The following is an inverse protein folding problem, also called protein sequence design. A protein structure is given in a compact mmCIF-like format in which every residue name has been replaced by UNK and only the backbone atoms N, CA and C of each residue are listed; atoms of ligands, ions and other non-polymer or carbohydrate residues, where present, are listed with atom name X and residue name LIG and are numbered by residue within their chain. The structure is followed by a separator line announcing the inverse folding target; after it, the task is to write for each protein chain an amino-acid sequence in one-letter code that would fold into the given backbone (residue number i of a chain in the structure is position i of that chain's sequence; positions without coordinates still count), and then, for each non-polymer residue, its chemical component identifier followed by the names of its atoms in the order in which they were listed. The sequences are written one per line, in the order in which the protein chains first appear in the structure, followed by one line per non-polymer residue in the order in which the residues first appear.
data_IF_490172629807
#
_entry.id   IF_490172629807
#
_cell.length_a   1.000
_cell.length_b   1.000
_cell.length_c   1.000
_cell.angle_alpha   90.00
_cell.angle_beta   90.00
_cell.angle_gamma   90.00
#
_symmetry.space_group_name_H-M   'P 1'
#
loop_
_entity.id
_entity.type
_entity.pdbx_description
1 polymer ?
#
# COMPACT_ATOMS: atom_id res chain seq x y z
N UNK A 1 2.90 -17.48 17.38
CA UNK A 1 1.49 -16.70 16.62
C UNK A 1 2.23 -15.48 15.54
N UNK A 2 1.16 -15.68 14.49
CA UNK A 2 1.72 -14.81 13.33
C UNK A 2 1.11 -13.30 13.34
N UNK A 3 1.82 -12.56 14.16
CA UNK A 3 1.37 -10.81 13.87
C UNK A 3 1.65 -10.09 12.49
N UNK A 4 1.75 -11.15 11.47
CA UNK A 4 2.58 -9.83 9.97
C UNK A 4 0.56 -9.93 9.51
N UNK A 5 -0.29 -10.82 9.68
CA UNK A 5 -1.59 -9.90 9.12
C UNK A 5 -2.38 -8.55 10.10
N UNK A 6 -2.06 -8.88 11.08
CA UNK A 6 -1.93 -7.76 11.91
C UNK A 6 -1.83 -6.31 11.77
N UNK A 7 -0.58 -6.24 11.37
CA UNK A 7 0.37 -5.57 11.30
C UNK A 7 0.03 -4.67 9.98
N UNK A 8 -0.14 -5.58 8.70
CA UNK A 8 -0.27 -5.09 7.56
C UNK A 8 -1.70 -4.08 6.82
N UNK A 9 -2.29 -4.25 8.37
CA UNK A 9 -4.24 -3.36 8.16
C UNK A 9 -3.05 -2.33 8.49
N UNK A 10 -2.46 -1.67 9.36
CA UNK A 10 -2.06 -0.13 9.53
C UNK A 10 -1.78 0.36 8.23
N UNK A 11 -0.75 -0.11 7.60
CA UNK A 11 -0.14 0.84 6.26
C UNK A 11 -1.68 0.50 5.50
N UNK A 12 -2.07 -0.81 5.13
CA UNK A 12 -3.18 -0.58 4.00
C UNK A 12 -4.00 0.72 4.37
N UNK A 13 -4.52 1.02 5.45
CA UNK A 13 -5.97 1.69 5.90
C UNK A 13 -5.20 3.12 5.73
N UNK A 14 -4.19 3.50 6.59
CA UNK A 14 -3.34 5.19 6.22
C UNK A 14 -2.81 5.07 4.87
N UNK A 15 -2.75 4.46 3.96
CA UNK A 15 -2.09 4.81 2.62
C UNK A 15 -3.49 4.72 1.59
N UNK A 16 -4.08 3.70 1.82
CA UNK A 16 -5.38 3.87 1.26
C UNK A 16 -6.39 5.20 1.17
N UNK A 17 -6.28 5.96 2.94
CA UNK A 17 -7.44 6.90 3.07
C UNK A 17 -6.30 8.33 2.12
N UNK A 18 -4.72 8.03 2.79
CA UNK A 18 -3.69 9.28 2.03
C UNK A 18 -4.20 9.45 0.25
N UNK A 19 -4.03 8.09 -0.64
CA UNK A 19 -4.33 8.01 -2.04
C UNK A 19 -5.74 8.48 -1.79
N UNK A 20 -6.66 8.60 -2.06
CA UNK A 20 -8.43 8.92 -1.89
C UNK A 20 -8.37 10.48 -1.66
N UNK A 21 -7.72 10.57 -0.54
CA UNK A 21 -7.63 12.20 -0.02
C UNK A 21 -6.60 12.75 -1.17
N UNK A 22 -5.29 12.34 -1.62
CA UNK A 22 -4.79 13.15 -2.37
C UNK A 22 -5.13 13.04 -4.24
N UNK A 23 -6.22 12.42 -4.36
CA UNK A 23 -7.23 12.02 -5.59
C UNK A 23 -8.40 13.52 -5.57
N UNK A 24 -8.73 13.68 -4.70
CA UNK A 24 -10.34 14.96 -4.00
C UNK A 24 -9.63 15.98 -4.66
N UNK A 25 -10.39 16.22 -5.61
CA UNK A 25 -10.18 17.78 -5.53
C UNK A 25 -10.91 18.76 -5.59
N UNK A 26 -11.88 18.39 -5.09
CA UNK A 26 -12.81 19.63 -4.47
C UNK A 26 -11.92 21.22 -4.18
N UNK A 27 -12.35 22.14 -4.53
CA UNK A 27 -11.49 23.51 -4.51
C UNK A 27 -11.92 23.56 -2.69
N UNK A 28 -13.12 23.46 -2.57
CA UNK A 28 -13.50 24.29 -0.84
C UNK A 28 -12.34 23.09 0.16
N UNK A 29 -12.18 22.18 0.04
CA UNK A 29 -11.37 21.30 0.80
C UNK A 29 -9.92 21.24 0.68
N UNK A 30 -8.89 21.63 -0.71
CA UNK A 30 -8.02 21.67 -0.92
C UNK A 30 -7.39 23.46 -0.68
N UNK A 31 -8.57 24.36 -0.15
CA UNK A 31 -8.39 25.50 0.30
C UNK A 31 -7.64 25.62 2.11
N UNK A 32 -8.07 24.33 2.32
CA UNK A 32 -8.07 24.25 3.83
C UNK A 32 -6.87 23.85 4.39
N UNK A 33 -6.36 24.74 5.25
CA UNK A 33 -4.84 25.04 5.81
C UNK A 33 -4.15 23.56 6.28
N UNK A 34 -5.19 22.69 7.07
CA UNK A 34 -5.25 21.57 7.87
C UNK A 34 -5.00 20.62 6.95
N UNK A 35 -5.21 20.67 5.20
CA UNK A 35 -5.81 19.83 4.31
C UNK A 35 -4.17 19.08 3.94
N UNK A 36 -3.19 19.93 3.79
CA UNK A 36 -1.77 19.70 3.54
C UNK A 36 -1.27 18.69 4.71
N UNK A 37 -1.58 19.40 5.99
CA UNK A 37 -1.02 18.34 7.16
C UNK A 37 -1.53 17.06 7.65
N UNK A 38 -2.72 17.08 7.62
CA UNK A 38 -3.24 15.51 7.26
C UNK A 38 -2.90 14.92 6.15
N UNK A 39 -2.91 15.32 5.22
CA UNK A 39 -2.22 14.21 3.99
C UNK A 39 -0.98 13.98 4.74
N UNK A 40 -0.07 14.71 4.63
CA UNK A 40 1.31 14.78 5.51
C UNK A 40 1.69 13.61 6.67
N UNK A 41 0.60 13.64 7.22
CA UNK A 41 1.12 12.35 8.70
C UNK A 41 0.31 11.15 8.18
N UNK A 42 -0.85 11.33 7.12
CA UNK A 42 -0.78 9.81 6.27
C UNK A 42 -0.22 9.37 5.69
N UNK A 43 0.50 9.87 4.68
CA UNK A 43 1.91 9.24 4.15
C UNK A 43 2.68 8.85 5.16
N UNK A 44 3.01 10.01 6.07
CA UNK A 44 4.42 9.60 7.00
C UNK A 44 3.92 8.33 7.64
N UNK A 45 2.84 7.87 8.28
CA UNK A 45 2.29 6.98 9.07
C UNK A 45 2.24 5.96 8.76
N UNK A 46 1.65 5.87 7.11
CA UNK A 46 1.28 4.79 6.74
C UNK A 46 2.53 4.02 5.57
N UNK A 47 3.64 5.12 5.63
CA UNK A 47 4.68 4.80 5.21
C UNK A 47 5.44 4.09 6.27
N UNK A 48 5.66 4.42 7.01
CA UNK A 48 6.46 4.02 8.49
C UNK A 48 5.66 2.54 8.75
N UNK A 49 4.00 2.72 8.61
CA UNK A 49 3.93 1.21 8.92
C UNK A 49 4.20 0.17 7.64
N UNK A 50 3.99 0.99 6.18
CA UNK A 50 4.86 -0.08 5.67
C UNK A 50 5.94 -0.55 5.61
N UNK A 51 6.75 -0.27 6.32
CA UNK A 51 8.17 -0.71 6.83
C UNK A 51 8.37 -1.70 7.90
N UNK A 52 6.82 -0.99 8.88
CA UNK A 52 7.27 -2.36 9.58
C UNK A 52 6.64 -3.79 9.10
N UNK A 53 5.75 -3.63 8.47
CA UNK A 53 4.63 -4.52 7.71
C UNK A 53 5.51 -5.80 6.92
N UNK A 54 6.76 -5.02 6.53
CA UNK A 54 7.65 -5.75 5.67
C UNK A 54 8.22 -6.40 6.69
N UNK A 55 9.18 -5.52 7.34
CA UNK A 55 10.24 -6.28 8.61
C UNK A 55 9.25 -7.81 9.25
N UNK A 56 7.65 -7.50 9.84
CA UNK A 56 6.78 -8.85 9.83
C UNK A 56 6.94 -9.86 8.86
N UNK A 57 6.54 -9.52 7.31
CA UNK A 57 6.93 -10.21 6.82
C UNK A 57 7.17 -10.96 6.24
N UNK A 58 9.01 -10.26 6.68
CA UNK A 58 10.66 -11.28 6.49
C UNK A 58 10.16 -12.09 7.45
N UNK A 59 10.11 -11.64 8.47
CA UNK A 59 10.30 -12.50 10.06
C UNK A 59 9.10 -14.05 9.40
N UNK A 60 8.14 -13.17 9.32
CA UNK A 60 6.86 -14.21 9.02
C UNK A 60 7.36 -15.57 8.09
N UNK A 61 7.80 -14.96 7.02
CA UNK A 61 8.11 -16.33 6.17
C UNK A 61 9.68 -16.82 6.12
N UNK A 62 10.20 -16.47 7.40
CA UNK A 62 11.74 -17.16 7.63
C UNK A 62 13.06 -16.83 7.16
N UNK A 63 12.77 -15.27 6.43
CA UNK A 63 13.75 -14.77 5.57
C UNK A 63 13.52 -15.69 3.91
N UNK A 64 13.13 -16.17 3.93
CA UNK A 64 12.80 -16.88 2.47
C UNK A 64 12.37 -15.92 1.63
N UNK A 65 13.26 -15.96 0.57
CA UNK A 65 13.34 -15.08 -0.92
C UNK A 65 12.68 -15.36 -1.94
N UNK A 66 12.53 -16.88 -2.16
CA UNK A 66 11.59 -17.72 -3.29
C UNK A 66 10.62 -18.19 -2.69
N UNK A 67 9.75 -18.77 -3.48
CA UNK A 67 8.20 -19.27 -3.06
C UNK A 67 7.79 -19.13 -4.57
N UNK A 68 6.03 -19.85 -4.33
CA UNK A 68 4.96 -19.98 -4.93
C UNK A 68 4.87 -18.86 -5.72
N UNK A 69 4.37 -18.39 -7.11
CA UNK A 69 4.20 -17.13 -7.96
C UNK A 69 3.90 -16.50 -6.94
N UNK A 70 2.49 -16.64 -6.59
CA UNK A 70 1.17 -15.71 -5.66
C UNK A 70 2.16 -14.45 -4.60
N UNK A 71 3.43 -15.56 -4.01
CA UNK A 71 4.06 -14.94 -2.89
C UNK A 71 5.10 -14.06 -3.52
N UNK A 72 5.96 -14.52 -4.49
CA UNK A 72 6.78 -13.37 -5.21
C UNK A 72 5.79 -12.37 -5.84
N UNK A 73 4.86 -12.35 -6.04
CA UNK A 73 3.61 -11.08 -6.76
C UNK A 73 3.36 -10.35 -5.26
N UNK A 74 2.61 -10.94 -4.65
CA UNK A 74 2.77 -10.37 -3.15
C UNK A 74 4.14 -9.27 -2.79
N UNK A 75 5.23 -10.04 -2.82
CA UNK A 75 6.17 -9.03 -2.27
C UNK A 75 6.62 -7.81 -3.46
N UNK A 76 6.66 -8.01 -4.57
CA UNK A 76 7.02 -7.02 -5.51
C UNK A 76 5.72 -6.12 -5.79
N UNK A 77 4.35 -6.00 -5.08
CA UNK A 77 4.09 -5.23 -5.02
C UNK A 77 3.86 -4.69 -4.00
N UNK A 78 4.50 -5.24 -2.60
CA UNK A 78 4.64 -4.95 -1.81
C UNK A 78 5.39 -3.76 -1.26
N UNK A 79 6.91 -4.23 -2.16
CA UNK A 79 7.93 -3.48 -2.29
C UNK A 79 8.13 -2.24 -3.24
N UNK A 80 7.23 -2.58 -3.95
CA UNK A 80 6.88 -1.14 -4.93
C UNK A 80 5.64 -0.35 -4.40
N UNK A 81 4.58 -0.50 -3.18
CA UNK A 81 4.40 0.37 -2.50
C UNK A 81 5.05 0.95 -1.35
N UNK A 82 6.03 0.61 -0.88
CA UNK A 82 6.87 1.27 -0.29
C UNK A 82 7.79 2.06 -0.92
N UNK A 83 8.61 1.94 -2.33
CA UNK A 83 9.08 2.45 -2.56
C UNK A 83 8.57 3.96 -3.16
N UNK A 84 6.79 4.29 -3.45
CA UNK A 84 6.17 5.16 -4.31
C UNK A 84 5.77 5.38 -2.70
N UNK A 85 5.35 4.93 -1.41
CA UNK A 85 5.28 6.06 -0.37
C UNK A 85 6.50 6.83 0.08
N UNK A 86 7.55 5.83 0.02
CA UNK A 86 9.01 6.28 0.42
C UNK A 86 8.88 8.25 -0.55
N UNK A 87 8.77 8.16 -1.37
CA UNK A 87 9.05 8.96 -2.33
C UNK A 87 7.92 10.13 -2.16
N UNK A 88 6.73 9.73 -2.03
CA UNK A 88 5.57 11.03 -1.21
C UNK A 88 5.71 11.21 0.20
N UNK A 89 6.25 10.74 0.85
CA UNK A 89 7.14 10.82 2.63
C UNK A 89 8.06 12.13 2.11
N UNK A 90 8.79 11.89 1.36
CA UNK A 90 10.14 12.70 1.10
C UNK A 90 9.52 14.03 0.57
N UNK A 91 8.73 14.06 -0.27
CA UNK A 91 8.18 15.46 -1.03
C UNK A 91 7.39 16.04 0.64
N UNK A 92 6.31 15.35 0.83
CA UNK A 92 5.79 16.13 1.76
C UNK A 92 6.97 16.85 3.05
N UNK A 93 7.47 15.76 3.19
CA UNK A 93 8.79 16.28 4.06
C UNK A 93 9.43 17.67 4.09
N UNK A 94 9.81 17.86 2.57
CA UNK A 94 10.14 18.66 1.44
C UNK A 94 9.25 20.31 1.62
N UNK A 95 7.99 19.77 1.66
CA UNK A 95 6.44 20.64 1.54
C UNK A 95 6.41 21.16 -0.33
N UNK A 96 7.48 20.17 -0.86
CA UNK A 96 6.99 19.88 -2.29
C UNK A 96 5.41 19.51 -2.65
N UNK A 97 4.65 20.46 -3.17
CA UNK A 97 3.22 19.94 -3.54
C UNK A 97 3.41 20.11 -5.10
N UNK A 98 3.36 18.87 -5.92
CA UNK A 98 3.19 18.65 -6.77
C UNK A 98 2.49 17.75 -7.51
N UNK A 99 1.88 17.95 -8.61
CA UNK A 99 0.79 16.79 -9.39
C UNK A 99 1.54 15.61 -9.16
N UNK A 100 2.73 15.24 -9.56
CA UNK A 100 3.47 13.72 -9.55
C UNK A 100 2.91 13.20 -8.14
N UNK A 101 2.27 13.81 -7.05
CA UNK A 101 2.01 13.09 -5.79
C UNK A 101 0.55 12.57 -6.17
N UNK A 102 -0.49 13.19 -7.56
CA UNK A 102 -1.50 12.81 -7.83
C UNK A 102 -1.24 10.71 -8.67
N UNK A 103 -0.35 10.90 -9.28
CA UNK A 103 0.06 9.51 -9.93
C UNK A 103 0.54 8.84 -9.04
N UNK A 104 1.65 8.72 -8.45
CA UNK A 104 1.73 8.17 -7.24
C UNK A 104 0.79 7.91 -6.07
N UNK A 105 -0.14 8.79 -5.59
CA UNK A 105 -1.31 8.24 -4.65
C UNK A 105 -2.42 7.21 -6.03
N UNK A 106 -2.49 7.46 -6.70
CA UNK A 106 -3.34 6.17 -8.13
C UNK A 106 -2.32 5.27 -7.87
N UNK A 107 -0.69 5.24 -7.88
CA UNK A 107 0.27 3.75 -7.89
C UNK A 107 -0.34 3.44 -6.63
N UNK A 108 0.10 4.02 -5.62
CA UNK A 108 0.18 3.28 -4.31
C UNK A 108 -1.41 2.57 -4.05
N UNK A 109 -2.31 3.29 -4.46
CA UNK A 109 -4.02 3.26 -4.42
C UNK A 109 -4.09 1.47 -4.76
N UNK A 110 -3.55 1.25 -6.49
CA UNK A 110 -3.50 0.26 -6.75
C UNK A 110 -2.39 -1.02 -6.48
N UNK A 111 -1.63 -0.60 -6.23
CA UNK A 111 -0.27 -1.81 -5.65
C UNK A 111 -0.97 -2.03 -4.22
N UNK A 112 -1.24 -1.30 -3.16
CA UNK A 112 -1.62 -1.59 -2.31
C UNK A 112 -2.81 -2.60 -2.06
N UNK A 113 -3.82 -2.37 -2.89
CA UNK A 113 -5.11 -3.52 -3.11
C UNK A 113 -4.50 -4.26 -3.37
N UNK A 114 -4.13 -4.54 -4.78
CA UNK A 114 -3.25 -5.58 -5.35
C UNK A 114 -2.60 -6.68 -4.27
N UNK A 115 -1.73 -5.99 -3.43
CA UNK A 115 -0.60 -6.61 -2.02
C UNK A 115 -1.95 -6.98 -1.09
N UNK A 116 -2.66 -6.13 -0.67
CA UNK A 116 -3.84 -6.54 -0.10
C UNK A 116 -4.47 -8.03 -0.41
N UNK A 117 -5.12 -7.98 -1.17
CA UNK A 117 -5.39 -9.14 -2.14
C UNK A 117 -4.93 -10.29 -2.48
N UNK A 118 -3.45 -10.12 -2.64
CA UNK A 118 -2.43 -10.91 -2.44
C UNK A 118 -2.40 -12.06 -1.44
N UNK A 119 -2.04 -11.17 -0.16
CA UNK A 119 -1.53 -11.56 1.34
C UNK A 119 -3.56 -12.07 1.46
N UNK A 120 -4.47 -11.48 1.37
CA UNK A 120 -5.68 -12.47 1.84
C UNK A 120 -5.78 -13.79 1.11
N UNK A 121 -5.60 -13.85 -0.09
CA UNK A 121 -5.44 -15.09 -0.88
C UNK A 121 -4.63 -15.97 -0.49
N UNK A 122 -3.22 -15.65 -0.26
CA UNK A 122 -2.07 -16.40 0.67
C UNK A 122 -2.46 -17.26 1.79
N UNK A 123 -3.86 -16.53 2.68
CA UNK A 123 -4.07 -17.19 3.93
C UNK A 123 -5.49 -18.12 3.33
N UNK A 124 -6.21 -17.57 2.43
CA UNK A 124 -8.09 -18.30 2.41
C UNK A 124 -7.78 -19.16 0.77
N UNK A 125 -6.68 -19.00 0.05
CA UNK A 125 -6.91 -19.06 -1.67
C UNK A 125 -7.25 -18.39 -2.68
N UNK A 126 -7.31 -18.72 -3.47
CA UNK A 126 -7.45 -17.50 -4.76
C UNK A 126 -9.11 -17.29 -4.80
N UNK A 127 -9.74 -18.18 -4.43
CA UNK A 127 -11.36 -17.81 -4.82
C UNK A 127 -12.16 -17.12 -3.85
N UNK A 128 -11.57 -17.09 -2.88
CA UNK A 128 -11.70 -16.18 -1.52
C UNK A 128 -12.72 -15.14 -2.39
N UNK A 129 -12.20 -14.04 -2.56
CA UNK A 129 -12.53 -12.66 -3.22
C UNK A 129 -12.70 -12.45 -4.75
N UNK A 130 -14.06 -12.61 -4.97
CA UNK A 130 -14.41 -12.58 -6.35
C UNK A 130 -13.79 -11.38 -6.88
N UNK A 131 -13.79 -9.98 -6.19
CA UNK A 131 -13.41 -8.96 -7.31
C UNK A 131 -11.73 -8.86 -7.53
N UNK A 132 -11.32 -9.62 -6.97
CA UNK A 132 -9.71 -9.95 -7.08
C UNK A 132 -9.60 -11.05 -8.35
N UNK A 133 -9.85 -11.98 -8.58
CA UNK A 133 -10.64 -12.96 -9.44
C UNK A 133 -9.76 -12.61 -11.00
N UNK A 134 -10.18 -11.55 -11.44
CA UNK A 134 -9.28 -11.02 -12.59
C UNK A 134 -8.29 -10.50 -12.83
N UNK A 135 -7.33 -10.38 -11.55
CA UNK A 135 -6.27 -9.56 -10.87
C UNK A 135 -5.24 -10.58 -10.59
N UNK A 136 -5.84 -12.38 -10.07
CA UNK A 136 -5.25 -12.93 -9.90
C UNK A 136 -4.87 -14.10 -11.42
N UNK A 137 -5.99 -13.91 -12.14
CA UNK A 137 -6.09 -14.31 -13.23
C UNK A 137 -5.04 -13.86 -14.21
N UNK A 138 -4.74 -12.53 -14.34
CA UNK A 138 -3.85 -11.65 -14.97
C UNK A 138 -2.51 -11.92 -14.48
N UNK A 139 -2.46 -11.87 -13.29
CA UNK A 139 -1.06 -11.98 -12.53
C UNK A 139 -0.36 -13.41 -12.73
N UNK A 140 -1.33 -14.61 -13.10
CA UNK A 140 -1.06 -15.81 -13.11
C UNK A 140 -1.10 -16.37 -11.65
N UNK A 141 -1.85 -16.33 -11.10
CA UNK A 141 -1.65 -16.92 -9.39
C UNK A 141 -2.80 -17.74 -9.28
N UNK A 142 -3.72 -17.94 -10.38
CA UNK A 142 -4.44 -19.38 -10.09
C UNK A 142 -3.81 -20.69 -9.56
#
# INVERSE_FOLDING_TARGET
MDFHPLVVHFPIAFLTVYSLFELIRFQRVLEKPYWFFVKKVLIIVGWAGSLVAALTGFIASGWVIDGPRIFLMHRSFALLTIILSTVSAILYLKNKHNKVLIIFALLILISITITGGLGGAMVRGTTFDPLMAPIFKLLGVY
#
